data_IF_639867415172
#
_entry.id   IF_639867415172
#
_cell.length_a   1.000
_cell.length_b   1.000
_cell.length_c   1.000
_cell.angle_alpha   90.00
_cell.angle_beta   90.00
_cell.angle_gamma   90.00
#
_symmetry.space_group_name_H-M   'P 1'
#
loop_
_entity.id
_entity.type
_entity.pdbx_description
1 polymer ?
#
# COMPACT_ATOMS: atom_id res chain seq x y z
N UNK A 1 -2.91 -29.48 2.57
CA UNK A 1 -4.07 -28.19 1.82
C UNK A 1 -3.97 -27.13 2.68
N UNK A 2 -3.79 -26.02 2.19
CA UNK A 2 -4.10 -24.42 2.79
C UNK A 2 -5.42 -24.04 3.04
N UNK A 3 -5.57 -24.05 4.21
CA UNK A 3 -6.97 -23.66 4.79
C UNK A 3 -6.98 -22.12 4.90
N UNK A 4 -7.96 -22.00 3.31
CA UNK A 4 -8.10 -20.58 3.08
C UNK A 4 -9.36 -20.15 4.16
N UNK A 5 -9.05 -19.03 4.76
CA UNK A 5 -10.25 -18.24 6.12
C UNK A 5 -10.11 -17.13 4.93
N UNK A 6 -12.03 -17.13 5.43
CA UNK A 6 -11.86 -15.60 4.92
C UNK A 6 -12.83 -14.91 6.07
N UNK A 7 -11.93 -13.86 6.81
CA UNK A 7 -12.18 -12.91 7.44
C UNK A 7 -12.98 -11.33 7.20
N UNK A 8 -14.52 -11.25 7.48
CA UNK A 8 -14.88 -10.44 7.31
C UNK A 8 -14.97 -9.30 8.54
N UNK A 9 -14.29 -8.21 8.34
CA UNK A 9 -14.44 -7.22 9.11
C UNK A 9 -14.79 -6.06 8.74
N UNK A 10 -16.29 -5.66 9.90
CA UNK A 10 -17.24 -4.70 9.74
C UNK A 10 -16.76 -3.56 10.71
N UNK A 11 -16.38 -2.94 10.38
CA UNK A 11 -15.99 -1.47 11.53
C UNK A 11 -17.06 -0.33 11.17
N UNK A 12 -18.11 0.00 11.54
CA UNK A 12 -18.58 1.19 11.34
C UNK A 12 -17.89 2.34 12.31
N UNK A 13 -17.37 2.20 13.21
CA UNK A 13 -16.58 3.76 13.29
C UNK A 13 -15.68 4.26 12.58
N UNK A 14 -15.05 3.43 11.18
CA UNK A 14 -14.35 4.17 10.82
C UNK A 14 -14.44 4.91 9.37
N UNK A 15 -14.65 5.85 9.44
CA UNK A 15 -15.24 6.87 8.72
C UNK A 15 -15.29 6.53 6.98
N UNK A 16 -16.21 6.60 6.58
CA UNK A 16 -16.12 6.39 5.04
C UNK A 16 -14.84 7.28 4.28
N UNK A 17 -14.49 6.80 3.24
CA UNK A 17 -12.85 7.24 3.03
C UNK A 17 -11.85 6.84 3.65
N UNK A 18 -11.90 6.35 4.99
CA UNK A 18 -10.54 6.64 5.57
C UNK A 18 -9.89 4.87 5.49
N UNK A 19 -9.50 4.46 4.02
CA UNK A 19 -9.21 3.37 4.26
C UNK A 19 -7.83 2.66 4.20
N UNK A 20 -6.63 3.79 4.74
CA UNK A 20 -5.58 3.14 5.00
C UNK A 20 -6.10 2.64 7.06
N UNK A 21 -6.78 3.75 7.56
CA UNK A 21 -7.19 2.93 8.50
C UNK A 21 -7.50 0.97 8.63
N UNK A 22 -8.45 1.36 7.90
CA UNK A 22 -9.03 -0.30 7.72
C UNK A 22 -7.99 -1.06 7.40
N UNK A 23 -6.94 -0.41 6.39
CA UNK A 23 -5.94 -1.87 6.12
C UNK A 23 -5.27 -1.76 7.42
N UNK A 24 -4.75 -0.66 8.26
CA UNK A 24 -3.79 -1.03 9.66
C UNK A 24 -4.61 -1.79 10.38
N UNK A 25 -5.94 -1.75 10.57
CA UNK A 25 -7.04 -2.70 11.58
C UNK A 25 -6.42 -4.07 10.88
N UNK A 26 -6.70 -4.65 9.87
CA UNK A 26 -6.36 -5.89 9.02
C UNK A 26 -5.01 -6.29 9.08
N UNK A 27 -3.98 -5.30 8.55
CA UNK A 27 -3.03 -6.24 8.76
C UNK A 27 -1.86 -6.28 10.17
N UNK A 28 -2.51 -4.90 10.81
CA UNK A 28 -2.19 -5.60 12.60
C UNK A 28 -2.77 -7.08 13.13
N UNK A 29 -3.94 -7.11 12.97
CA UNK A 29 -4.44 -8.51 13.12
C UNK A 29 -3.49 -9.54 11.87
N UNK A 30 -3.56 -9.63 11.03
CA UNK A 30 -2.94 -10.49 10.11
C UNK A 30 -1.10 -10.87 10.64
N UNK A 31 -0.68 -9.70 11.14
CA UNK A 31 0.47 -9.47 12.13
C UNK A 31 0.47 -10.10 13.46
N UNK A 32 -0.60 -10.29 14.00
CA UNK A 32 -0.81 -10.87 15.52
C UNK A 32 -0.77 -12.56 15.35
N UNK A 33 -2.05 -12.84 14.22
CA UNK A 33 -2.07 -13.86 13.48
C UNK A 33 -0.84 -15.11 12.97
N UNK A 34 0.20 -14.47 13.35
CA UNK A 34 1.60 -14.73 12.59
C UNK A 34 1.80 -15.47 10.86
N UNK A 35 0.82 -14.46 10.41
CA UNK A 35 0.59 -14.54 8.50
C UNK A 35 2.98 -13.89 8.56
N UNK A 36 3.08 -14.35 7.21
CA UNK A 36 4.93 -13.83 6.80
C UNK A 36 4.34 -12.80 5.86
N UNK A 37 3.75 -13.09 5.27
CA UNK A 37 3.26 -11.96 3.92
C UNK A 37 1.97 -11.59 3.96
N UNK A 38 1.94 -10.14 3.46
CA UNK A 38 0.47 -9.23 3.11
C UNK A 38 0.68 -8.35 1.94
N UNK A 39 -0.72 -8.90 1.20
CA UNK A 39 -0.93 -8.08 0.27
C UNK A 39 -1.76 -7.07 0.04
N UNK A 40 -1.89 -6.02 -0.08
CA UNK A 40 -2.76 -5.03 0.00
C UNK A 40 -3.29 -4.56 -1.76
N UNK A 41 -4.68 -5.10 -1.60
CA UNK A 41 -5.45 -4.89 -2.94
C UNK A 41 -6.76 -4.05 -2.92
N UNK A 42 -7.47 -3.59 -4.02
CA UNK A 42 -9.10 -2.85 -3.85
C UNK A 42 -9.57 -4.75 -4.32
N UNK A 43 -10.87 -4.12 -4.34
CA UNK A 43 -12.00 -5.27 -4.39
C UNK A 43 -12.38 -5.10 -6.22
N UNK A 44 -11.66 -4.57 -6.70
CA UNK A 44 -11.77 -4.39 -8.25
C UNK A 44 -10.34 -4.75 -9.00
N UNK A 45 -9.72 -5.31 -8.45
CA UNK A 45 -8.29 -5.94 -8.76
C UNK A 45 -8.53 -7.52 -9.45
N UNK A 46 -7.84 -7.45 -11.17
CA UNK A 46 -7.87 -8.60 -11.75
C UNK A 46 -6.50 -9.25 -11.89
N UNK A 47 -5.98 -10.46 -11.35
CA UNK A 47 -4.85 -11.11 -11.74
C UNK A 47 -4.73 -11.60 -13.28
N UNK A 48 -3.91 -11.23 -14.32
CA UNK A 48 -3.87 -11.60 -15.13
C UNK A 48 -2.91 -12.74 -15.91
N UNK A 49 -2.14 -12.85 -14.27
CA UNK A 49 -0.82 -14.11 -14.67
C UNK A 49 -0.78 -14.61 -13.52
N UNK A 50 -0.69 -15.98 -13.76
CA UNK A 50 -0.25 -16.94 -12.38
C UNK A 50 1.01 -16.81 -11.70
N UNK A 51 1.15 -17.31 -10.84
CA UNK A 51 1.96 -17.71 -10.18
C UNK A 51 2.89 -16.21 -9.28
N UNK A 52 2.38 -14.99 -9.44
CA UNK A 52 3.11 -13.93 -8.97
C UNK A 52 3.26 -14.19 -7.22
N UNK A 53 2.27 -14.30 -6.63
CA UNK A 53 2.36 -14.88 -5.12
C UNK A 53 4.04 -15.32 -4.57
N UNK A 54 4.37 -16.53 -5.42
CA UNK A 54 5.20 -17.90 -5.38
C UNK A 54 6.79 -16.72 -5.37
N UNK A 55 6.05 -15.99 -6.74
CA UNK A 55 7.41 -14.98 -7.13
C UNK A 55 7.91 -13.77 -6.33
N UNK A 56 6.78 -13.36 -5.92
CA UNK A 56 6.64 -11.70 -4.86
C UNK A 56 7.60 -12.44 -3.57
N UNK A 57 7.09 -13.56 -3.18
CA UNK A 57 7.63 -14.41 -1.74
C UNK A 57 8.95 -14.60 -2.27
N UNK A 58 9.37 -15.06 -3.22
CA UNK A 58 11.23 -15.55 -3.76
C UNK A 58 11.79 -13.82 -3.95
N UNK A 59 11.09 -13.50 -4.65
CA UNK A 59 12.14 -11.95 -4.58
C UNK A 59 12.04 -11.38 -3.23
N UNK A 60 10.77 -11.25 -2.28
CA UNK A 60 11.60 -10.64 -0.95
C UNK A 60 12.26 -11.15 -0.39
N UNK A 61 12.48 -13.02 -0.60
CA UNK A 61 13.62 -13.68 0.56
C UNK A 61 14.53 -13.62 0.04
N UNK A 62 14.99 -13.39 -1.09
CA UNK A 62 16.31 -13.03 -1.78
C UNK A 62 16.63 -11.45 -1.68
N UNK A 63 15.90 -10.74 -0.82
CA UNK A 63 16.29 -9.39 0.17
C UNK A 63 16.49 -9.62 1.03
N UNK A 64 16.16 -10.57 1.67
CA UNK A 64 15.95 -10.42 3.40
C UNK A 64 15.10 -9.95 3.99
N UNK A 65 13.82 -10.33 3.06
CA UNK A 65 12.67 -10.13 3.49
C UNK A 65 12.42 -8.44 3.82
N UNK A 66 12.91 -7.41 3.32
CA UNK A 66 13.14 -6.29 3.34
C UNK A 66 12.30 -5.87 1.99
N UNK A 67 11.29 -4.80 1.46
CA UNK A 67 10.94 -4.45 0.70
C UNK A 67 9.20 -4.67 0.04
N UNK A 68 9.50 -3.58 -1.08
CA UNK A 68 7.99 -3.67 -1.37
C UNK A 68 8.05 -4.68 -3.33
N UNK A 69 7.30 -5.42 -3.43
CA UNK A 69 7.24 -6.08 -4.50
C UNK A 69 5.26 -6.31 -4.90
N UNK A 70 5.11 -6.84 -6.18
CA UNK A 70 4.19 -7.07 -6.59
C UNK A 70 3.97 -7.18 -7.80
N UNK A 71 2.52 -7.71 -8.70
CA UNK A 71 2.53 -7.40 -9.84
C UNK A 71 2.79 -5.76 -10.47
N UNK A 72 2.89 -5.36 -11.39
CA UNK A 72 2.57 -4.07 -12.20
C UNK A 72 0.94 -4.41 -12.68
N UNK A 73 0.42 -3.11 -12.22
CA UNK A 73 -0.40 -3.03 -12.55
C UNK A 73 -0.68 -1.61 -14.33
N UNK A 74 -2.07 -1.22 -14.42
CA UNK A 74 -2.37 -0.10 -15.06
C UNK A 74 -1.70 1.02 -15.03
N UNK A 75 -0.93 1.35 -13.70
CA UNK A 75 -0.04 2.72 -13.36
C UNK A 75 1.34 2.60 -13.39
N UNK A 76 2.21 2.97 -14.76
CA UNK A 76 2.99 2.45 -15.31
C UNK A 76 4.39 3.18 -14.35
N UNK A 77 3.72 4.08 -13.59
CA UNK A 77 4.78 4.93 -12.74
C UNK A 77 5.18 4.37 -11.38
N UNK A 78 3.90 3.69 -10.38
CA UNK A 78 3.85 3.07 -8.92
C UNK A 78 3.54 1.90 -9.22
N UNK A 79 3.49 1.24 -8.48
CA UNK A 79 2.77 0.07 -7.56
C UNK A 79 1.34 0.56 -6.72
N UNK A 80 0.41 0.45 -7.60
CA UNK A 80 -0.90 0.39 -6.65
C UNK A 80 -1.54 -0.49 -5.48
N UNK A 81 -0.69 -1.56 -5.81
CA UNK A 81 -1.19 -2.54 -4.93
C UNK A 81 0.43 -2.88 -3.65
N UNK A 82 0.15 -3.47 -3.02
CA UNK A 82 1.69 -3.70 -2.11
C UNK A 82 1.82 -4.91 -2.03
N UNK A 83 2.63 -5.82 -2.20
CA UNK A 83 3.41 -7.21 -1.62
C UNK A 83 4.41 -6.77 -0.27
N UNK A 84 4.00 -7.09 0.75
CA UNK A 84 5.41 -6.85 1.46
C UNK A 84 5.73 -8.18 2.57
N UNK A 85 6.62 -8.80 3.22
CA UNK A 85 6.99 -9.54 4.50
C UNK A 85 5.93 -8.59 5.75
N UNK A 86 6.01 -9.41 6.77
CA UNK A 86 6.12 -9.57 8.61
C UNK A 86 7.12 -8.16 8.72
N UNK A 87 8.50 -8.27 7.86
CA UNK A 87 9.15 -7.23 8.46
C UNK A 87 9.12 -5.63 8.12
N UNK A 88 7.59 -5.89 7.57
CA UNK A 88 7.00 -4.17 7.22
C UNK A 88 6.52 -3.74 8.51
N UNK A 89 5.68 -4.85 9.26
CA UNK A 89 4.99 -4.48 10.51
C UNK A 89 6.09 -4.28 11.48
N UNK A 90 7.34 -4.57 11.29
CA UNK A 90 8.05 -4.85 12.63
C UNK A 90 8.91 -3.37 12.14
N UNK A 91 9.16 -2.77 11.64
CA UNK A 91 10.02 -1.78 10.63
C UNK A 91 9.22 -0.48 11.02
N UNK A 92 7.71 -0.47 11.12
CA UNK A 92 7.25 0.82 10.86
C UNK A 92 6.14 0.70 12.38
N UNK A 93 5.83 -0.38 13.01
CA UNK A 93 4.70 -0.92 13.73
C UNK A 93 3.10 -0.44 12.90
N UNK A 94 2.99 -0.37 12.20
CA UNK A 94 1.78 -0.07 11.45
C UNK A 94 1.73 -0.06 9.74
N UNK A 95 0.67 -0.49 8.64
CA UNK A 95 1.11 -0.76 7.69
C UNK A 95 0.91 0.84 6.95
N UNK A 96 0.30 1.84 6.90
CA UNK A 96 0.16 3.29 7.08
C UNK A 96 0.20 4.40 7.95
N UNK A 97 1.29 5.13 7.63
CA UNK A 97 1.03 6.28 8.55
C UNK A 97 0.29 6.67 8.73
N UNK A 98 -0.65 6.75 10.14
CA UNK A 98 -2.01 8.09 10.50
C UNK A 98 -2.17 9.20 9.98
N UNK A 99 -1.08 10.11 9.55
CA UNK A 99 -1.11 10.98 8.82
C UNK A 99 -1.70 10.92 7.10
N UNK A 100 -2.05 9.76 6.55
CA UNK A 100 -1.97 9.67 5.49
C UNK A 100 -3.70 8.26 5.63
N UNK A 101 -4.84 8.65 5.47
CA UNK A 101 -6.06 8.64 5.25
C UNK A 101 -6.51 7.90 3.92
N UNK A 102 -6.33 8.22 3.28
CA UNK A 102 -6.58 7.36 1.62
C UNK A 102 -5.27 7.60 0.29
N UNK A 103 -5.72 8.88 0.47
CA UNK A 103 -5.17 9.28 -1.20
C UNK A 103 -3.22 9.31 -0.81
N UNK A 104 -3.19 9.14 -2.17
CA UNK A 104 -1.45 9.00 -1.64
C UNK A 104 -0.47 8.01 -0.85
N UNK A 105 -1.82 7.15 -0.59
CA UNK A 105 -1.17 5.67 0.23
C UNK A 105 0.20 5.18 -0.90
N UNK A 106 -0.56 4.74 -1.80
CA UNK A 106 0.13 4.07 -2.87
C UNK A 106 1.73 5.06 -3.03
N UNK A 107 1.53 6.12 -3.36
CA UNK A 107 2.56 7.23 -3.52
C UNK A 107 3.37 7.33 -2.60
N UNK A 108 3.21 6.74 -1.06
CA UNK A 108 3.82 6.65 0.72
C UNK A 108 4.64 5.33 0.14
N UNK A 109 3.99 4.18 0.16
CA UNK A 109 4.84 2.95 -0.01
C UNK A 109 5.73 2.71 -1.13
N UNK A 110 5.77 3.36 -2.33
CA UNK A 110 6.24 3.47 -3.26
C UNK A 110 7.70 4.57 -3.05
N UNK A 111 7.59 5.50 -2.39
CA UNK A 111 8.20 6.67 -2.38
C UNK A 111 9.32 5.94 -0.73
N UNK A 112 8.35 5.16 0.08
CA UNK A 112 9.51 4.82 1.36
C UNK A 112 10.94 3.90 0.65
N UNK A 113 10.28 3.02 0.06
CA UNK A 113 10.97 1.82 -0.40
C UNK A 113 12.06 1.88 -1.41
N UNK A 114 11.86 2.80 -2.23
CA UNK A 114 12.89 3.50 -3.45
C UNK A 114 13.83 4.40 -2.93
N UNK A 115 14.99 4.16 -3.81
CA UNK A 115 15.06 3.17 -4.55
C UNK A 115 15.49 2.04 -4.40
N UNK A 116 16.01 1.41 -3.13
CA UNK A 116 16.46 0.61 -2.77
C UNK A 116 15.71 -1.21 -2.59
N UNK A 117 14.67 -0.42 -2.22
CA UNK A 117 14.02 -2.14 -1.64
C UNK A 117 12.53 -2.13 -2.66
N UNK A 118 12.40 -1.37 -3.48
CA UNK A 118 11.21 -1.46 -4.12
C UNK A 118 11.71 -2.54 -5.80
N UNK A 119 11.23 -3.64 -5.56
CA UNK A 119 11.55 -4.67 -6.75
C UNK A 119 9.45 -5.03 -7.37
N UNK A 120 9.43 -3.96 -8.34
CA UNK A 120 8.39 -4.77 -8.73
C UNK A 120 8.56 -5.85 -10.05
N UNK A 121 7.23 -6.79 -9.93
CA UNK A 121 7.59 -8.07 -10.82
C UNK A 121 6.81 -7.80 -12.01
N UNK A 122 7.60 -7.18 -12.79
CA UNK A 122 7.22 -7.15 -14.41
C UNK A 122 7.00 -8.14 -15.37
N UNK A 123 6.74 -9.13 -14.81
CA UNK A 123 6.82 -9.91 -15.24
C UNK A 123 4.86 -10.42 -15.30
N UNK A 124 4.60 -9.91 -14.06
CA UNK A 124 3.47 -10.23 -13.61
C UNK A 124 2.40 -9.14 -14.18
N UNK A 125 1.13 -9.12 -13.72
CA UNK A 125 -0.16 -8.16 -14.02
C UNK A 125 -0.96 -8.47 -13.25
N UNK A 126 -1.58 -7.42 -12.33
CA UNK A 126 -3.02 -7.33 -11.86
C UNK A 126 -3.61 -5.75 -12.22
N UNK A 127 -4.26 -5.75 -13.15
CA UNK A 127 -5.45 -4.65 -13.63
C UNK A 127 -6.57 -4.35 -12.64
N UNK A 128 -6.29 -2.64 -12.66
CA UNK A 128 -7.38 -2.37 -11.95
C UNK A 128 -8.79 -2.29 -13.01
N UNK A 129 -9.99 -2.80 -12.68
CA UNK A 129 -10.92 -2.52 -13.06
C UNK A 129 -11.99 -1.44 -12.99
N UNK A 130 -11.16 -1.09 -11.57
CA UNK A 130 -12.43 -0.22 -11.14
C UNK A 130 -12.03 1.15 -12.05
N UNK A 131 -13.56 1.92 -11.87
CA UNK A 131 -14.01 2.84 -12.53
C UNK A 131 -13.71 4.21 -11.84
N UNK A 132 -14.19 5.13 -11.79
CA UNK A 132 -14.14 6.87 -11.45
C UNK A 132 -13.68 6.95 -9.93
N UNK A 133 -13.00 7.49 -9.54
CA UNK A 133 -12.69 7.87 -7.77
C UNK A 133 -14.22 8.15 -6.87
N UNK A 134 -14.02 6.99 -6.43
CA UNK A 134 -15.33 6.82 -5.65
C UNK A 134 -15.29 7.78 -4.20
N UNK A 135 -13.73 8.58 -3.57
CA UNK A 135 -13.66 8.98 -2.90
C UNK A 135 -12.97 10.45 -2.75
N UNK A 136 -13.50 11.59 -2.32
CA UNK A 136 -13.17 13.13 -2.11
C UNK A 136 -11.31 13.35 -1.87
N UNK A 137 -10.58 13.90 -1.79
CA UNK A 137 -9.30 14.34 -1.62
C UNK A 137 -9.43 14.59 -0.02
N UNK A 138 -10.97 15.62 0.21
CA UNK A 138 -11.15 16.06 1.19
C UNK A 138 -11.48 15.71 1.68
N UNK A 139 -11.64 15.00 2.81
CA UNK A 139 -12.99 14.04 3.31
C UNK A 139 -14.29 14.42 4.19
N UNK A 140 -14.01 15.74 4.14
CA UNK A 140 -15.06 16.81 4.62
C UNK A 140 -15.77 17.50 3.65
N UNK A 141 -15.51 18.01 2.55
CA UNK A 141 -16.10 18.73 1.26
C UNK A 141 -16.98 17.48 0.75
N UNK A 142 -17.65 17.81 0.19
CA UNK A 142 -18.62 16.52 -1.32
C UNK A 142 -17.92 17.65 -2.47
N UNK A 143 -17.21 16.49 -2.67
CA UNK A 143 -16.16 17.09 -4.33
C UNK A 143 -17.40 16.59 -5.44
N UNK A 144 -18.31 17.75 -5.67
CA UNK A 144 -18.90 18.16 -6.81
C UNK A 144 -18.46 17.92 -8.39
N UNK A 145 -18.28 16.82 -9.06
CA UNK A 145 -17.49 16.44 -10.34
C UNK A 145 -17.54 17.82 -11.29
N UNK A 146 -18.12 18.59 -10.68
CA UNK A 146 -18.17 19.55 -11.57
C UNK A 146 -17.15 21.21 -10.90
N UNK A 147 -16.56 20.83 -10.23
CA UNK A 147 -15.57 20.89 -9.20
C UNK A 147 -14.34 21.36 -9.52
N UNK A 148 -13.99 22.38 -10.20
CA UNK A 148 -12.76 22.72 -10.55
C UNK A 148 -11.54 21.82 -10.61
N UNK A 149 -11.07 21.12 -11.55
CA UNK A 149 -10.10 19.96 -12.30
C UNK A 149 -8.45 21.34 -11.58
N UNK A 150 -8.92 21.91 -11.48
CA UNK A 150 -7.46 22.66 -11.09
C UNK A 150 -7.40 22.89 -9.85
N UNK A 151 -8.32 23.02 -9.04
CA UNK A 151 -8.63 22.46 -7.09
C UNK A 151 -8.31 21.52 -6.80
N UNK A 152 -8.60 20.28 -7.63
CA UNK A 152 -7.98 18.87 -7.44
C UNK A 152 -6.51 18.74 -7.37
N UNK A 153 -5.84 19.42 -8.85
CA UNK A 153 -4.49 18.79 -9.05
C UNK A 153 -3.66 19.62 -8.14
N UNK A 154 -4.08 20.71 -7.72
CA UNK A 154 -3.95 21.94 -6.69
C UNK A 154 -3.39 20.57 -5.48
N UNK A 155 -4.85 20.62 -5.01
CA UNK A 155 -4.36 19.67 -3.70
C UNK A 155 -3.92 18.44 -3.22
N UNK A 156 -4.26 17.53 -5.15
CA UNK A 156 -3.07 16.34 -5.21
C UNK A 156 -1.84 16.66 -4.80
N UNK A 157 -0.95 17.70 -5.31
CA UNK A 157 0.45 18.20 -5.45
C UNK A 157 0.77 18.21 -4.34
N UNK A 158 -0.32 18.81 -2.97
CA UNK A 158 0.23 19.37 -1.83
C UNK A 158 0.09 18.10 -1.32
N UNK A 159 -0.59 17.00 -1.29
CA UNK A 159 -0.58 16.21 -0.48
C UNK A 159 0.59 14.89 -0.91
N UNK A 160 0.66 15.36 -2.10
CA UNK A 160 1.82 14.59 -2.70
C UNK A 160 3.58 15.28 -2.29
N UNK A 161 3.27 16.15 -1.80
CA UNK A 161 4.43 16.91 -1.55
C UNK A 161 4.77 16.23 0.15
N UNK A 162 3.42 16.89 0.82
CA UNK A 162 3.34 15.96 2.55
C UNK A 162 3.81 14.70 2.57
N UNK A 163 3.39 13.70 1.99
CA UNK A 163 3.16 12.48 1.64
C UNK A 163 4.75 12.37 1.21
N UNK A 164 5.53 12.84 0.26
CA UNK A 164 7.50 12.51 0.47
C UNK A 164 7.96 13.07 1.16
N UNK A 165 7.47 13.89 2.10
CA UNK A 165 8.03 14.50 3.12
C UNK A 165 8.23 13.63 4.61
N UNK A 166 6.92 12.76 4.46
CA UNK A 166 6.60 11.40 5.64
C UNK A 166 7.09 10.67 5.07
N UNK A 167 7.69 10.09 3.60
CA UNK A 167 8.29 9.19 3.03
C UNK A 167 10.03 9.24 3.34
N UNK A 168 10.11 10.52 3.49
CA UNK A 168 11.49 10.33 3.89
C UNK A 168 11.97 10.69 5.00
N UNK A 169 10.79 10.77 5.66
CA UNK A 169 11.50 11.07 6.91
C UNK A 169 11.34 9.40 7.68
N UNK A 170 9.84 8.46 7.13
CA UNK A 170 10.37 6.83 7.35
C UNK A 170 11.57 6.14 6.98
N UNK A 171 11.67 6.59 5.59
CA UNK A 171 13.08 5.75 5.14
C UNK A 171 14.12 5.59 6.38
N UNK A 172 14.95 6.35 7.08
CA UNK A 172 15.37 6.06 8.11
C UNK A 172 14.79 4.93 8.89
N UNK A 173 13.41 4.37 9.16
CA UNK A 173 13.63 3.33 9.87
C UNK A 173 13.92 1.91 9.43
N UNK A 174 13.44 2.04 7.75
CA UNK A 174 14.21 0.85 6.81
C UNK A 174 15.71 0.04 6.80
N UNK A 175 16.39 1.87 6.88
CA UNK A 175 17.90 1.84 7.19
C UNK A 175 18.44 1.34 8.34
N UNK A 176 17.55 1.89 9.58
CA UNK A 176 18.20 1.25 11.26
C UNK A 176 17.87 0.00 11.13
N UNK A 177 16.21 -0.33 10.40
CA UNK A 177 15.85 -1.90 10.93
C UNK A 177 17.19 -2.93 9.89
N UNK A 178 17.79 -2.29 8.91
CA UNK A 178 18.36 -3.22 8.31
C UNK A 178 19.96 -3.51 8.93
N UNK A 179 20.64 -2.14 9.11
CA UNK A 179 21.79 -1.88 9.93
C UNK A 179 21.79 -2.82 11.06
N UNK A 180 20.26 -2.89 11.94
CA UNK A 180 20.73 -3.84 13.01
C UNK A 180 20.52 -5.46 12.51
N UNK A 181 20.45 -5.58 11.52
CA UNK A 181 20.17 -7.19 11.31
C UNK A 181 20.50 -7.86 10.24
N UNK A 182 21.93 -6.88 9.84
CA UNK A 182 22.94 -7.66 9.05
C UNK A 182 24.37 -8.33 10.07
#
# INVERSE_FOLDING_TARGET
>A
MSNNEFIVYNNNEIPKGHHTIKWNVLFKKAYDDNYDYFYQCGDDIVFKTKGWINDSISMLRSKNNIGLTGPINNNNRILTQSFVSRKHMEIFGWYFPKEIKNWCCDDWYNMVYSPNYLYPLRNHYAGNNGGEPRYDINNDKKFNGNGNQMIFSKNIQMLRYSTQQLANQNKKLIEKYSNKHK
#
